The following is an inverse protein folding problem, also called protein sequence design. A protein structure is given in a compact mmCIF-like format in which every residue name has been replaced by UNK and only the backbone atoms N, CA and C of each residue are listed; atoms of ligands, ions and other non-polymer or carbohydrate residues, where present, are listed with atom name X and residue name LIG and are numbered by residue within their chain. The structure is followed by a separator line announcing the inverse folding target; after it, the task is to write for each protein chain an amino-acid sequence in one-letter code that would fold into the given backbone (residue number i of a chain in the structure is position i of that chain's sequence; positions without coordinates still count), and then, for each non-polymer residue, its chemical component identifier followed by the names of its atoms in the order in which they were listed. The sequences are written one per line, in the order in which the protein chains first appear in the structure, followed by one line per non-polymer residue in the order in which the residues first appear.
data_IF_925234913411
#
_entry.id   IF_925234913411
#
_cell.length_a   1.000
_cell.length_b   1.000
_cell.length_c   1.000
_cell.angle_alpha   90.00
_cell.angle_beta   90.00
_cell.angle_gamma   90.00
#
_symmetry.space_group_name_H-M   'P 1'
#
loop_
_entity.id
_entity.type
_entity.pdbx_description
1 polymer ?
#
# COMPACT_ATOMS: atom_id res chain seq x y z
N UNK A 1 -23.18 -17.42 -12.11
CA UNK A 1 -22.22 -17.57 -12.92
C UNK A 1 -21.31 -18.31 -12.15
N UNK A 2 -20.15 -19.53 -12.25
CA UNK A 2 -18.91 -19.28 -11.81
C UNK A 2 -17.92 -18.84 -11.72
N UNK A 3 -17.43 -17.90 -10.91
CA UNK A 3 -16.16 -17.03 -11.13
C UNK A 3 -15.11 -18.32 -11.61
N UNK A 4 -14.71 -17.34 -12.97
CA UNK A 4 -13.30 -18.13 -13.49
C UNK A 4 -11.88 -17.32 -12.82
N UNK A 5 -11.35 -18.20 -12.00
CA UNK A 5 -10.25 -17.53 -11.27
C UNK A 5 -9.13 -17.25 -11.91
N UNK A 6 -9.26 -18.37 -13.50
CA UNK A 6 -8.28 -18.59 -14.21
C UNK A 6 -8.35 -17.41 -15.21
N UNK A 7 -9.43 -16.98 -15.68
CA UNK A 7 -9.41 -15.67 -16.69
C UNK A 7 -9.10 -14.70 -15.95
N UNK A 8 -9.17 -14.20 -14.77
CA UNK A 8 -8.83 -13.05 -13.68
C UNK A 8 -7.32 -12.80 -13.96
N UNK A 9 -6.40 -13.84 -13.38
CA UNK A 9 -5.41 -13.91 -13.35
C UNK A 9 -4.67 -13.79 -15.06
N UNK A 10 -5.25 -14.36 -15.82
CA UNK A 10 -4.72 -14.19 -17.22
C UNK A 10 -4.82 -12.77 -17.33
N UNK A 11 -5.80 -12.38 -17.57
CA UNK A 11 -5.97 -10.70 -17.97
C UNK A 11 -5.14 -10.27 -17.62
N UNK A 12 -5.04 -10.06 -15.73
CA UNK A 12 -3.84 -9.76 -14.95
C UNK A 12 -2.83 -9.66 -15.37
N UNK A 13 -2.05 -10.59 -15.50
CA UNK A 13 -0.60 -10.87 -16.23
C UNK A 13 -0.77 -10.24 -17.39
N UNK A 14 -1.71 -10.43 -18.42
CA UNK A 14 -1.81 -9.60 -19.88
C UNK A 14 -1.78 -8.50 -19.54
N UNK A 15 -2.46 -7.67 -18.89
CA UNK A 15 -2.36 -6.14 -18.58
C UNK A 15 -1.42 -5.82 -18.42
N UNK A 16 -0.55 -6.21 -16.96
CA UNK A 16 0.47 -5.64 -16.40
C UNK A 16 1.44 -5.73 -17.36
N UNK A 17 1.74 -6.95 -17.64
CA UNK A 17 3.10 -7.19 -18.51
C UNK A 17 3.11 -6.35 -20.43
N UNK A 18 1.67 -6.08 -20.61
CA UNK A 18 1.32 -5.14 -22.10
C UNK A 18 1.51 -4.08 -22.14
N UNK A 19 1.52 -3.43 -20.74
CA UNK A 19 1.66 -1.90 -20.68
C UNK A 19 2.44 -1.75 -19.56
N UNK A 20 3.87 -1.59 -19.65
CA UNK A 20 4.16 -1.26 -18.76
C UNK A 20 4.67 0.73 -18.27
N UNK A 21 3.53 1.39 -18.90
CA UNK A 21 3.51 2.61 -18.42
C UNK A 21 2.72 2.57 -17.23
N UNK A 22 1.89 1.47 -16.65
CA UNK A 22 1.16 1.28 -15.50
C UNK A 22 2.46 1.11 -14.06
N UNK A 23 3.32 0.64 -14.67
CA UNK A 23 4.43 0.19 -13.39
C UNK A 23 5.31 1.28 -13.38
N UNK A 24 5.39 2.24 -14.05
CA UNK A 24 6.37 3.75 -14.46
C UNK A 24 5.37 4.86 -13.30
N UNK A 25 3.95 4.74 -13.07
CA UNK A 25 2.95 4.86 -12.77
C UNK A 25 3.19 4.34 -10.59
N UNK A 26 2.96 3.31 -10.98
CA UNK A 26 3.66 2.79 -9.55
C UNK A 26 4.70 2.68 -8.72
N UNK A 27 6.10 3.58 -9.21
CA UNK A 27 7.30 4.22 -9.44
C UNK A 27 7.11 5.64 -8.49
N UNK A 28 5.81 6.16 -8.95
CA UNK A 28 5.71 7.75 -8.34
C UNK A 28 6.18 8.06 -6.84
N UNK A 29 5.71 6.51 -5.63
CA UNK A 29 5.54 6.80 -4.54
C UNK A 29 7.10 6.92 -3.88
N UNK A 30 7.49 5.65 -4.92
CA UNK A 30 8.48 5.41 -5.04
C UNK A 30 9.99 6.96 -4.75
N UNK A 31 9.72 7.40 -5.94
CA UNK A 31 10.24 8.60 -6.46
C UNK A 31 10.30 9.55 -5.62
N UNK A 32 8.82 9.56 -5.17
CA UNK A 32 8.79 10.82 -3.80
C UNK A 32 8.98 10.80 -2.81
N UNK A 33 9.35 9.37 -2.06
CA UNK A 33 9.86 9.17 -1.06
C UNK A 33 11.61 9.27 -0.84
N UNK A 34 12.31 8.76 -2.10
CA UNK A 34 13.29 8.98 -2.19
C UNK A 34 13.52 10.53 -2.28
N UNK A 35 13.28 11.30 -2.73
CA UNK A 35 13.18 13.10 -3.06
C UNK A 35 13.00 13.66 -1.80
N UNK A 36 12.21 12.99 -0.55
CA UNK A 36 12.09 13.14 0.71
C UNK A 36 12.88 12.85 1.42
N UNK A 37 13.46 11.68 1.35
CA UNK A 37 14.33 11.18 2.18
C UNK A 37 15.80 11.68 2.97
N UNK A 38 16.22 12.80 1.97
CA UNK A 38 16.96 13.41 2.71
C UNK A 38 16.48 14.27 4.08
N UNK A 39 15.10 14.90 3.77
CA UNK A 39 14.00 15.39 5.10
C UNK A 39 13.87 14.37 5.53
N UNK A 40 13.90 13.53 5.85
CA UNK A 40 13.29 12.29 6.79
C UNK A 40 14.46 11.71 7.66
N UNK A 41 15.82 11.45 6.97
CA UNK A 41 17.12 11.56 7.23
C UNK A 41 17.51 12.71 8.67
N UNK A 42 17.44 13.79 8.26
CA UNK A 42 17.95 15.04 8.80
C UNK A 42 16.96 15.34 9.83
N UNK A 43 15.56 14.85 9.95
CA UNK A 43 14.53 14.94 10.83
C UNK A 43 14.27 13.75 11.97
N UNK A 44 15.29 12.74 11.54
CA UNK A 44 15.25 11.84 12.30
C UNK A 44 16.45 12.18 13.30
N UNK A 45 15.65 12.01 14.81
CA UNK A 45 16.81 12.45 15.97
C UNK A 45 17.68 11.27 16.11
N UNK A 46 17.87 10.24 16.28
CA UNK A 46 18.43 8.79 16.04
C UNK A 46 19.92 8.88 15.59
N UNK A 47 19.30 9.46 14.08
CA UNK A 47 20.30 10.07 13.17
C UNK A 47 21.28 11.02 13.13
N UNK A 48 21.06 12.07 14.05
CA UNK A 48 21.23 13.25 13.87
C UNK A 48 22.03 12.55 15.61
N UNK A 49 22.03 11.99 16.10
CA UNK A 49 22.70 11.75 17.41
C UNK A 49 23.86 10.89 16.95
N UNK A 50 23.70 10.73 15.62
CA UNK A 50 24.94 9.68 15.22
C UNK A 50 25.57 10.29 14.79
N UNK A 51 25.71 11.69 14.26
CA UNK A 51 26.61 12.73 13.48
C UNK A 51 27.56 13.15 14.43
N UNK A 52 28.86 13.44 14.22
CA UNK A 52 29.39 14.20 15.08
C UNK A 52 29.00 15.52 15.27
N UNK A 53 29.55 16.11 16.53
CA UNK A 53 29.47 17.58 17.21
C UNK A 53 29.75 18.48 16.10
N UNK A 54 28.83 19.68 15.72
CA UNK A 54 27.95 19.97 16.81
C UNK A 54 26.03 19.35 16.14
N UNK A 55 26.20 18.88 15.51
CA UNK A 55 24.95 17.96 14.78
C UNK A 55 24.44 17.24 16.01
N UNK A 56 24.59 16.80 17.02
CA UNK A 56 24.30 16.29 18.29
C UNK A 56 24.05 17.08 18.93
N UNK A 57 24.24 18.22 19.28
CA UNK A 57 23.56 19.21 20.16
C UNK A 57 22.45 19.49 20.07
N UNK A 58 21.93 19.46 18.49
CA UNK A 58 20.86 19.55 17.96
C UNK A 58 19.91 18.94 17.92
N UNK A 59 20.10 17.68 18.75
CA UNK A 59 19.01 16.56 18.72
C UNK A 59 18.37 16.86 19.94
N UNK A 60 19.09 17.29 21.30
CA UNK A 60 18.48 17.65 22.93
C UNK A 60 18.05 18.70 22.56
N UNK A 61 17.73 19.51 21.75
CA UNK A 61 17.18 20.89 21.82
C UNK A 61 15.31 20.38 21.67
N UNK A 62 14.34 20.84 22.44
CA UNK A 62 13.37 20.30 23.08
C UNK A 62 12.46 20.80 20.98
N UNK A 63 12.70 21.80 20.18
CA UNK A 63 12.29 22.47 19.12
C UNK A 63 12.19 20.87 17.80
N UNK A 64 13.67 20.43 18.07
CA UNK A 64 14.01 19.39 17.21
C UNK A 64 12.40 18.42 17.20
N UNK A 65 12.20 18.00 18.36
CA UNK A 65 10.77 17.15 18.82
C UNK A 65 9.53 17.42 18.03
N UNK A 66 9.20 18.96 17.43
CA UNK A 66 8.48 19.46 16.69
C UNK A 66 9.08 19.31 15.19
N UNK A 67 10.26 19.79 14.77
CA UNK A 67 10.55 19.42 13.89
C UNK A 67 10.45 17.94 12.89
N UNK A 68 10.90 16.95 13.87
CA UNK A 68 10.43 15.98 13.45
C UNK A 68 9.43 15.41 13.08
N UNK A 69 8.86 15.33 14.06
CA UNK A 69 7.06 15.21 14.10
C UNK A 69 6.60 16.18 12.85
N UNK A 70 6.67 17.19 12.68
CA UNK A 70 6.05 18.27 11.44
C UNK A 70 6.72 17.23 10.13
N UNK A 71 8.11 17.21 10.27
CA UNK A 71 8.60 16.31 8.80
C UNK A 71 8.04 15.12 8.42
N UNK A 72 8.26 13.95 9.65
CA UNK A 72 7.39 12.87 9.69
C UNK A 72 5.55 13.10 9.13
N UNK A 73 5.27 13.92 9.25
CA UNK A 73 3.61 13.60 8.89
C UNK A 73 3.71 14.39 7.69
N UNK A 74 4.45 15.31 7.11
CA UNK A 74 4.90 15.97 5.59
C UNK A 74 4.98 14.64 5.00
N UNK A 75 6.43 13.88 4.97
CA UNK A 75 6.81 13.09 4.17
C UNK A 75 6.11 11.34 4.32
N UNK A 76 4.95 11.24 5.74
CA UNK A 76 3.97 10.43 5.47
C UNK A 76 2.87 10.74 4.32
N UNK A 77 2.26 12.23 4.60
CA UNK A 77 1.04 12.68 3.83
C UNK A 77 1.45 12.48 2.13
N UNK A 78 2.55 13.45 1.83
CA UNK A 78 2.98 13.71 0.86
C UNK A 78 3.38 11.81 -0.05
N UNK A 79 3.67 10.93 0.66
CA UNK A 79 4.25 9.64 -0.38
C UNK A 79 2.64 9.19 -0.23
N UNK A 80 1.56 9.08 1.31
CA UNK A 80 0.33 8.70 0.66
C UNK A 80 -0.35 9.45 -0.32
N UNK A 81 -0.52 10.47 -0.70
CA UNK A 81 -0.83 11.29 -1.64
C UNK A 81 -0.46 10.57 -2.99
N UNK A 82 0.70 10.18 -3.28
CA UNK A 82 1.72 10.08 -4.18
C UNK A 82 0.72 8.46 -4.48
N UNK A 83 1.21 7.79 -3.48
CA UNK A 83 0.05 6.28 -3.63
C UNK A 83 -0.94 5.89 -3.85
N UNK A 84 -2.31 6.97 -3.33
CA UNK A 84 -3.02 6.94 -3.66
C UNK A 84 -2.98 7.30 -5.49
N UNK A 85 -3.14 8.22 -5.99
CA UNK A 85 -2.41 8.91 -7.22
C UNK A 85 -2.38 7.68 -7.96
N UNK A 86 -1.11 6.85 -7.45
CA UNK A 86 -0.42 5.80 -8.67
C UNK A 86 -1.77 4.91 -8.12
N UNK A 87 -1.86 4.28 -7.67
CA UNK A 87 -2.87 3.45 -7.68
C UNK A 87 -3.99 3.64 -8.25
N UNK A 88 -4.95 4.94 -8.19
CA UNK A 88 -5.82 5.95 -9.11
C UNK A 88 -5.63 5.30 -10.53
N UNK A 89 -4.31 5.93 -11.12
CA UNK A 89 -3.62 6.26 -12.31
C UNK A 89 -3.89 5.12 -12.90
N UNK A 90 -3.27 3.46 -12.35
CA UNK A 90 -3.05 2.01 -12.56
C UNK A 90 -4.72 2.09 -12.81
N UNK A 91 -4.79 2.09 -11.45
CA UNK A 91 -6.94 1.29 -11.57
C UNK A 91 -7.46 1.76 -12.45
N UNK A 92 -7.15 3.00 -13.28
CA UNK A 92 -7.88 3.76 -14.51
C UNK A 92 -7.23 2.89 -15.68
N UNK A 93 -5.98 3.24 -16.04
CA UNK A 93 -5.47 2.37 -16.62
C UNK A 93 -5.60 0.91 -17.43
N UNK A 94 -5.56 0.33 -16.18
CA UNK A 94 -6.32 -1.23 -16.02
C UNK A 94 -7.58 -1.49 -16.74
N UNK A 95 -8.54 -0.70 -16.32
CA UNK A 95 -10.18 -0.26 -16.65
C UNK A 95 -10.32 -0.19 -18.44
N UNK A 96 -9.34 0.97 -18.41
CA UNK A 96 -9.27 1.12 -19.81
C UNK A 96 -8.67 -0.05 -20.97
N UNK A 97 -7.52 -0.53 -20.66
CA UNK A 97 -7.23 -1.49 -21.75
C UNK A 97 -8.25 -2.47 -21.53
N UNK A 98 -9.08 -3.26 -20.34
CA UNK A 98 -9.97 -3.97 -20.37
C UNK A 98 -11.67 -3.53 -21.29
N UNK A 99 -11.79 -2.74 -21.19
CA UNK A 99 -12.76 -1.80 -22.18
C UNK A 99 -12.08 -1.69 -24.20
N UNK A 100 -10.61 -2.23 -24.48
CA UNK A 100 -10.31 -2.36 -25.10
C UNK A 100 -9.50 -1.19 -26.11
N UNK A 101 -8.52 -0.60 -25.15
CA UNK A 101 -7.97 0.38 -25.33
C UNK A 101 -6.56 -0.14 -25.97
N UNK A 102 -6.24 -0.05 -26.79
CA UNK A 102 -4.87 -0.52 -26.76
C UNK A 102 -3.36 0.40 -26.79
N UNK A 103 -3.46 1.20 -26.88
CA UNK A 103 -2.57 2.09 -26.28
C UNK A 103 -2.53 3.16 -25.59
N UNK A 104 -1.95 3.08 -24.09
CA UNK A 104 -1.99 4.19 -23.08
C UNK A 104 -1.05 5.56 -23.08
N UNK A 105 -1.42 6.05 -22.92
CA UNK A 105 -0.35 7.44 -22.74
C UNK A 105 -0.02 7.85 -21.14
N UNK A 106 1.20 8.07 -20.97
CA UNK A 106 1.65 8.42 -20.03
C UNK A 106 0.76 9.75 -18.89
N UNK A 107 1.14 10.80 -20.08
CA UNK A 107 0.16 11.67 -20.11
C UNK A 107 -1.32 12.19 -19.92
N UNK A 108 -1.87 11.18 -20.89
CA UNK A 108 -3.17 10.90 -21.09
C UNK A 108 -3.61 10.30 -20.03
N UNK A 109 -3.39 9.17 -19.26
CA UNK A 109 -3.53 8.35 -17.77
C UNK A 109 -3.64 9.76 -17.03
N UNK A 110 -2.79 10.76 -16.98
CA UNK A 110 -2.60 12.13 -15.50
C UNK A 110 -3.69 12.84 -15.75
N UNK A 111 -4.09 13.42 -17.02
CA UNK A 111 -5.18 14.20 -17.23
C UNK A 111 -6.36 13.37 -16.80
N UNK A 112 -6.98 12.01 -17.49
CA UNK A 112 -8.04 11.47 -17.26
C UNK A 112 -8.55 11.04 -16.06
N UNK A 113 -7.64 10.42 -15.34
CA UNK A 113 -7.14 9.92 -13.87
C UNK A 113 -7.69 11.27 -12.80
N UNK A 114 -7.47 12.32 -13.12
CA UNK A 114 -7.17 13.95 -11.89
C UNK A 114 -8.48 13.80 -11.62
N UNK A 115 -9.64 13.94 -12.22
CA UNK A 115 -11.04 14.40 -12.15
C UNK A 115 -11.64 13.37 -10.64
N UNK A 116 -10.79 11.62 -11.04
CA UNK A 116 -11.38 10.80 -9.98
C UNK A 116 -10.60 11.29 -8.88
N UNK A 117 -9.53 11.87 -8.17
CA UNK A 117 -8.24 11.74 -7.47
C UNK A 117 -8.87 12.45 -6.41
N UNK A 118 -9.66 13.23 -6.22
CA UNK A 118 -10.57 13.53 -4.60
C UNK A 118 -11.36 12.23 -4.38
N UNK A 119 -12.31 11.91 -4.35
CA UNK A 119 -13.24 10.68 -4.59
C UNK A 119 -12.79 9.63 -4.23
N UNK A 120 -11.18 8.91 -4.76
CA UNK A 120 -10.37 8.33 -4.00
C UNK A 120 -9.66 8.33 -3.63
N UNK A 121 -8.62 9.60 -3.41
CA UNK A 121 -8.72 10.16 -2.00
C UNK A 121 -9.35 9.82 -0.82
N UNK A 122 -10.83 10.72 -0.82
CA UNK A 122 -11.56 10.62 0.52
C UNK A 122 -12.17 8.91 0.80
N UNK A 123 -11.97 8.13 -0.22
CA UNK A 123 -12.32 7.03 -0.05
C UNK A 123 -11.25 6.34 0.85
N UNK A 124 -9.75 6.62 0.22
CA UNK A 124 -8.77 5.99 1.21
C UNK A 124 -8.63 6.27 2.70
N UNK A 125 -8.95 7.88 2.71
CA UNK A 125 -8.50 8.20 3.85
C UNK A 125 -10.30 7.67 4.84
N UNK A 126 -10.89 7.38 4.40
CA UNK A 126 -12.10 6.91 5.39
C UNK A 126 -11.69 5.16 5.61
N UNK A 127 -11.13 4.92 4.59
CA UNK A 127 -10.76 3.18 5.19
C UNK A 127 -9.60 3.40 6.22
N UNK A 128 -8.60 4.16 5.48
CA UNK A 128 -7.47 4.43 5.92
C UNK A 128 -7.29 4.62 7.88
N UNK A 129 -8.17 6.15 7.46
CA UNK A 129 -8.44 6.88 8.84
C UNK A 129 -9.34 5.87 10.23
N UNK A 130 -10.30 5.43 9.45
CA UNK A 130 -10.98 4.18 10.19
C UNK A 130 -10.90 3.24 10.71
N UNK A 131 -10.15 2.63 10.04
CA UNK A 131 -8.71 1.65 10.63
C UNK A 131 -7.77 2.10 11.58
N UNK A 132 -6.86 3.09 10.87
CA UNK A 132 -6.05 4.24 12.01
C UNK A 132 -6.89 3.80 13.55
N UNK A 133 -8.05 4.39 13.44
CA UNK A 133 -8.69 4.58 14.74
C UNK A 133 -9.38 2.72 15.37
N UNK A 134 -9.34 2.35 14.93
CA UNK A 134 -9.51 1.27 15.60
C UNK A 134 -9.09 -0.04 16.03
N UNK A 135 -7.42 0.21 15.28
CA UNK A 135 -5.97 -0.15 15.48
C UNK A 135 -5.59 0.60 16.25
N UNK A 136 -5.82 2.29 16.78
CA UNK A 136 -5.71 2.76 17.93
C UNK A 136 -6.27 2.74 19.35
N UNK A 137 -7.51 2.50 19.16
CA UNK A 137 -8.61 1.93 20.33
C UNK A 137 -8.22 0.38 20.89
N UNK A 138 -7.40 -0.02 19.57
CA UNK A 138 -6.90 -1.61 20.36
C UNK A 138 -5.65 -1.52 21.23
N UNK A 139 -4.88 -0.57 20.82
CA UNK A 139 -3.81 -0.79 21.10
C UNK A 139 -3.70 -0.02 22.28
N UNK A 140 -4.53 1.31 22.46
CA UNK A 140 -4.92 1.49 24.06
C UNK A 140 -5.32 0.20 25.07
N UNK A 141 -6.44 -0.21 24.42
CA UNK A 141 -6.82 -1.12 25.51
C UNK A 141 -6.19 -2.91 25.90
N UNK A 142 -4.93 -2.82 25.09
CA UNK A 142 -3.65 -3.88 24.75
C UNK A 142 -2.96 -3.12 26.40
N UNK A 143 -2.69 -1.67 26.25
CA UNK A 143 -1.99 -1.16 26.52
C UNK A 143 -2.12 -1.02 28.30
N UNK A 144 -3.29 -0.63 28.10
CA UNK A 144 -3.82 -0.37 29.88
C UNK A 144 -4.01 -1.77 30.38
N UNK A 145 -4.53 -2.86 29.81
CA UNK A 145 -4.61 -4.05 30.24
C UNK A 145 -3.29 -4.43 30.74
N UNK A 146 -2.25 -4.35 29.44
CA UNK A 146 -1.32 -5.15 30.07
C UNK A 146 -0.44 -4.48 31.26
N UNK A 147 -0.65 -3.11 31.34
CA UNK A 147 -0.53 -2.58 32.74
C UNK A 147 -1.04 -2.96 34.12
N UNK A 148 -2.19 -3.11 33.40
CA UNK A 148 -3.09 -3.34 34.96
C UNK A 148 -2.61 -4.67 35.60
N UNK A 149 -2.55 -5.80 34.60
CA UNK A 149 -2.21 -7.00 34.70
C UNK A 149 -0.68 -7.58 35.00
N UNK A 150 0.10 -6.51 34.72
CA UNK A 150 1.69 -6.88 34.86
C UNK A 150 1.88 -7.74 33.42
N UNK A 151 1.55 -7.88 32.31
CA UNK A 151 1.45 -8.38 31.00
C UNK A 151 0.66 -9.67 30.92
N UNK A 152 0.05 -9.92 31.86
CA UNK A 152 -0.90 -11.20 31.62
C UNK A 152 -2.02 -11.04 30.46
N UNK A 153 -2.78 -9.43 30.30
CA UNK A 153 -3.12 -9.74 29.31
C UNK A 153 -2.73 -9.33 28.06
N UNK A 154 -1.86 -9.39 27.70
CA UNK A 154 -0.98 -9.67 26.14
C UNK A 154 -1.03 -10.81 26.08
N UNK A 155 -0.91 -11.78 26.58
CA UNK A 155 -1.02 -13.33 26.37
C UNK A 155 -2.42 -13.55 25.94
N UNK A 156 -3.59 -12.87 26.78
CA UNK A 156 -4.69 -13.65 26.34
C UNK A 156 -5.11 -12.24 25.01
N UNK A 157 -4.90 -11.06 24.58
CA UNK A 157 -5.13 -10.74 23.47
C UNK A 157 -4.51 -10.63 22.54
N UNK A 158 -3.51 -11.41 22.67
CA UNK A 158 -2.81 -12.17 21.34
C UNK A 158 -3.60 -12.52 20.34
N UNK A 159 -4.20 -13.44 20.59
CA UNK A 159 -5.06 -14.44 19.53
C UNK A 159 -6.23 -13.46 18.79
N UNK A 160 -6.44 -12.07 19.48
CA UNK A 160 -7.32 -11.03 19.21
C UNK A 160 -7.34 -10.14 17.38
N UNK A 161 -5.08 -10.66 17.91
CA UNK A 161 -4.62 -10.39 16.89
C UNK A 161 -5.04 -10.71 15.40
N UNK A 162 -5.36 -12.30 15.64
CA UNK A 162 -5.58 -12.93 14.13
C UNK A 162 -6.93 -12.25 13.92
N UNK A 163 -8.01 -12.02 14.70
CA UNK A 163 -9.56 -11.64 13.96
C UNK A 163 -9.06 -10.30 12.67
N UNK A 164 -7.89 -9.50 13.37
CA UNK A 164 -7.80 -8.53 12.20
C UNK A 164 -7.78 -8.76 11.06
N UNK A 165 -7.12 -10.14 10.87
CA UNK A 165 -6.96 -10.89 9.54
C UNK A 165 -7.84 -10.59 8.55
N UNK A 166 -8.89 -11.35 8.97
CA UNK A 166 -9.80 -11.86 8.16
C UNK A 166 -10.79 -10.27 7.69
N UNK A 167 -11.03 -9.14 9.09
CA UNK A 167 -11.33 -8.07 9.21
C UNK A 167 -11.07 -7.11 7.70
N UNK A 168 -9.27 -7.17 7.94
CA UNK A 168 -8.18 -6.69 6.81
C UNK A 168 -8.45 -6.97 5.27
N UNK A 169 -8.78 -8.56 4.97
CA UNK A 169 -9.30 -8.70 3.93
C UNK A 169 -10.20 -8.38 3.18
N UNK A 170 -11.37 -8.33 4.51
CA UNK A 170 -12.78 -7.95 3.80
C UNK A 170 -12.53 -6.27 3.68
N UNK A 171 -11.95 -5.70 4.16
CA UNK A 171 -11.91 -4.09 4.32
C UNK A 171 -11.07 -3.55 3.02
N UNK A 172 -10.21 -4.28 2.86
CA UNK A 172 -9.33 -4.16 1.89
C UNK A 172 -10.23 -4.57 0.30
N UNK A 173 -10.66 -5.81 0.65
CA UNK A 173 -11.51 -6.15 -1.09
C UNK A 173 -12.35 -4.94 -1.06
N UNK A 174 -13.21 -4.93 -0.08
CA UNK A 174 -14.26 -3.87 -0.67
C UNK A 174 -13.92 -2.09 -0.85
N UNK A 175 -12.82 -1.71 -0.58
CA UNK A 175 -12.18 -1.12 -1.00
C UNK A 175 -11.48 -0.28 -2.50
N UNK A 176 -10.80 -1.98 -2.71
CA UNK A 176 -10.61 -2.21 -4.18
C UNK A 176 -11.21 -2.35 -5.36
N UNK A 177 -12.84 -2.82 -4.86
CA UNK A 177 -14.16 -3.11 -5.45
C UNK A 177 -14.52 -1.33 -5.76
N UNK A 178 -14.69 -0.84 -4.62
CA UNK A 178 -15.30 0.57 -4.50
C UNK A 178 -14.23 1.49 -5.24
N UNK A 179 -13.05 1.68 -5.33
CA UNK A 179 -11.86 2.49 -6.06
C UNK A 179 -12.31 2.25 -7.68
N UNK A 180 -12.64 0.78 -7.87
CA UNK A 180 -12.95 0.44 -9.26
C UNK A 180 -14.51 0.63 -9.60
N UNK A 181 -15.19 0.83 -8.77
CA UNK A 181 -16.86 1.24 -9.10
C UNK A 181 -16.31 2.94 -9.25
N UNK A 182 -16.06 4.04 -9.13
CA UNK A 182 -15.50 4.96 -8.81
C UNK A 182 -15.39 5.40 -10.27
N UNK A 183 -14.26 4.60 -10.45
CA UNK A 183 -13.58 4.69 -11.63
C UNK A 183 -14.24 4.20 -13.23
N UNK A 184 -14.74 3.10 -12.96
CA UNK A 184 -15.49 2.18 -14.14
C UNK A 184 -17.42 3.23 -14.23
N UNK A 185 -18.02 3.24 -13.20
CA UNK A 185 -19.23 3.77 -13.35
C UNK A 185 -19.68 5.39 -12.88
N UNK A 186 -18.43 5.75 -13.10
CA UNK A 186 -18.31 7.63 -12.16
C UNK A 186 -19.59 7.51 -11.01
N UNK A 187 -19.11 7.16 -9.73
CA UNK A 187 -19.81 6.55 -9.03
C UNK A 187 -19.58 7.81 -7.81
N UNK A 188 -20.14 8.18 -7.02
CA UNK A 188 -20.29 9.22 -5.88
C UNK A 188 -19.37 8.07 -4.88
N UNK A 189 -18.56 8.58 -3.95
CA UNK A 189 -18.11 8.36 -2.98
C UNK A 189 -18.88 7.24 -2.18
N UNK A 190 -19.84 7.54 -1.43
CA UNK A 190 -20.35 6.57 -0.58
C UNK A 190 -21.55 5.44 -1.39
N UNK A 191 -22.18 6.44 -2.69
CA UNK A 191 -22.37 4.84 -3.55
C UNK A 191 -21.17 4.13 -4.00
N UNK A 192 -20.77 4.26 -4.09
CA UNK A 192 -19.32 2.80 -4.81
C UNK A 192 -18.99 1.91 -3.49
N UNK A 193 -18.54 2.81 -1.98
CA UNK A 193 -18.50 1.67 -0.73
C UNK A 193 -19.78 0.80 -1.16
N UNK A 194 -21.35 1.34 -0.84
CA UNK A 194 -22.67 0.32 -0.84
C UNK A 194 -22.16 -0.32 -2.20
N UNK A 195 -21.86 0.11 -3.31
CA UNK A 195 -21.39 -1.18 -4.24
C UNK A 195 -20.31 -2.03 -4.46
N UNK A 196 -19.27 -1.62 -3.58
CA UNK A 196 -18.16 -2.58 -3.44
C UNK A 196 -18.43 -3.57 -2.39
N UNK A 197 -19.52 -3.22 -1.18
CA UNK A 197 -20.07 -4.24 -0.76
C UNK A 197 -21.03 -4.90 -1.12
N UNK A 198 -21.77 -4.86 -1.80
CA UNK A 198 -22.88 -5.71 -2.66
C UNK A 198 -22.06 -6.49 -3.79
N UNK A 199 -20.41 -6.32 -4.09
CA UNK A 199 -20.21 -7.10 -4.78
C UNK A 199 -19.55 -7.98 -4.25
N UNK A 200 -19.11 -7.11 -2.98
CA UNK A 200 -18.13 -8.42 -2.22
C UNK A 200 -18.93 -9.53 -1.37
N UNK A 201 -20.38 -9.45 -0.94
CA UNK A 201 -21.16 -10.18 -0.55
C UNK A 201 -21.68 -11.17 -1.77
N UNK A 202 -21.98 -10.70 -2.72
CA UNK A 202 -22.40 -11.48 -3.72
C UNK A 202 -21.51 -12.74 -4.33
N UNK A 203 -20.31 -12.29 -4.03
CA UNK A 203 -18.90 -12.93 -4.62
C UNK A 203 -18.16 -13.51 -3.63
N UNK A 204 -18.48 -13.03 -2.17
CA UNK A 204 -17.02 -13.45 -1.51
C UNK A 204 -16.20 -14.63 -1.24
N UNK A 205 -16.21 -15.45 -1.62
CA UNK A 205 -15.91 -16.79 -1.68
C UNK A 205 -14.22 -16.46 -3.11
N UNK A 206 -14.92 -15.93 -4.12
CA UNK A 206 -14.25 -15.71 -4.97
C UNK A 206 -13.20 -14.10 -4.89
N UNK A 207 -13.67 -13.43 -4.26
CA UNK A 207 -13.17 -12.16 -3.85
C UNK A 207 -12.01 -12.64 -2.85
N UNK A 208 -12.67 -13.32 -1.73
CA UNK A 208 -11.61 -13.54 -0.65
C UNK A 208 -10.24 -14.20 -1.14
N UNK A 209 -10.57 -15.50 -1.70
CA UNK A 209 -9.39 -16.41 -2.60
C UNK A 209 -8.19 -15.16 -3.13
N UNK A 210 -8.92 -14.82 -4.47
CA UNK A 210 -8.27 -13.95 -4.87
C UNK A 210 -7.35 -13.01 -4.53
N UNK A 211 -8.13 -11.79 -3.34
CA UNK A 211 -7.09 -11.20 -2.24
C UNK A 211 -5.80 -12.25 -1.33
N UNK A 212 -6.44 -13.48 -1.12
CA UNK A 212 -5.44 -14.35 -0.29
C UNK A 212 -4.48 -14.61 -1.24
N UNK A 213 -4.87 -15.20 -2.88
CA UNK A 213 -3.72 -15.76 -3.91
C UNK A 213 -2.43 -14.24 -3.69
N UNK A 214 -3.60 -13.00 -4.24
CA UNK A 214 -3.13 -11.95 -4.76
C UNK A 214 -1.60 -11.47 -3.96
N UNK A 215 -2.10 -11.52 -2.34
CA UNK A 215 -1.38 -10.83 -1.44
C UNK A 215 -0.03 -12.10 -0.89
N UNK A 216 -0.20 -13.53 -1.10
CA UNK A 216 0.40 -13.91 -1.00
C UNK A 216 1.69 -14.24 -1.82
N UNK A 217 1.08 -14.32 -2.84
CA UNK A 217 1.77 -14.37 -4.22
C UNK A 217 2.96 -13.25 -4.82
N UNK A 218 2.14 -11.92 -4.31
CA UNK A 218 3.08 -10.77 -4.27
C UNK A 218 4.21 -10.55 -3.18
N UNK A 219 3.42 -11.45 -2.09
CA UNK A 219 4.89 -11.07 -0.66
C UNK A 219 5.54 -12.07 -0.93
N UNK A 220 5.40 -13.09 -1.65
CA UNK A 220 6.60 -13.88 -1.96
C UNK A 220 7.64 -13.39 -2.69
N UNK A 221 7.24 -12.89 -3.72
CA UNK A 221 8.03 -12.66 -5.02
C UNK A 221 8.51 -11.71 -4.27
N UNK A 222 8.23 -10.77 -3.70
CA UNK A 222 8.84 -9.65 -3.02
C UNK A 222 9.90 -9.81 -1.81
N UNK A 223 9.31 -10.69 -1.52
CA UNK A 223 10.77 -11.58 -0.18
C UNK A 223 11.53 -12.25 -1.07
N UNK A 224 11.88 -13.14 -1.98
CA UNK A 224 12.59 -13.37 -2.69
C UNK A 224 13.69 -12.26 -3.11
N UNK A 225 13.22 -10.86 -4.03
CA UNK A 225 14.34 -10.04 -4.09
C UNK A 225 14.71 -8.89 -2.45
N UNK A 226 14.04 -9.16 -1.65
CA UNK A 226 14.20 -7.81 -0.61
C UNK A 226 14.73 -8.71 0.27
N UNK A 227 14.76 -10.32 0.60
CA UNK A 227 14.90 -10.65 2.04
C UNK A 227 17.03 -10.85 1.38
N UNK A 228 17.39 -10.82 0.47
CA UNK A 228 18.61 -10.67 0.04
C UNK A 228 19.58 -9.57 0.34
N UNK A 229 18.33 -8.59 0.03
CA UNK A 229 19.17 -6.88 0.33
C UNK A 229 19.01 -6.65 1.73
N UNK A 230 18.37 -7.36 2.58
CA UNK A 230 18.20 -7.17 4.34
C UNK A 230 19.26 -7.66 4.87
N UNK A 231 20.38 -8.72 4.39
CA UNK A 231 21.43 -9.73 4.87
C UNK A 231 22.60 -8.63 4.90
N UNK A 232 23.13 -6.99 4.51
CA UNK A 232 23.89 -6.37 5.08
C UNK A 232 23.28 -5.46 5.86
N UNK A 233 22.69 -5.22 5.96
CA UNK A 233 21.55 -4.82 7.56
C UNK A 233 21.97 -5.84 8.41
N UNK A 234 21.54 -6.92 8.67
CA UNK A 234 22.09 -7.81 9.67
C UNK A 234 23.66 -7.76 9.88
N UNK A 235 24.12 -8.08 9.47
CA UNK A 235 25.87 -7.79 9.72
C UNK A 235 26.48 -6.41 10.10
N UNK A 236 25.31 -5.28 9.87
CA UNK A 236 25.77 -4.23 10.46
C UNK A 236 25.55 -3.65 11.97
N UNK A 237 24.16 -4.68 12.05
CA UNK A 237 23.62 -4.34 13.48
C UNK A 237 25.01 -5.37 14.55
N UNK A 238 25.27 -6.53 13.85
CA UNK A 238 26.29 -7.11 14.80
C UNK A 238 27.46 -6.50 14.42
N UNK A 239 28.14 -5.93 13.71
CA UNK A 239 29.10 -5.00 13.59
C UNK A 239 29.25 -3.76 14.53
N UNK A 240 28.09 -3.01 14.70
CA UNK A 240 27.42 -1.89 15.87
C UNK A 240 27.41 -2.84 17.44
N UNK A 241 27.39 -3.77 17.46
CA UNK A 241 27.17 -4.40 18.90
C UNK A 241 28.70 -4.80 18.98
N UNK A 242 29.88 -5.32 18.39
CA UNK A 242 31.22 -5.26 18.47
C UNK A 242 31.87 -3.81 18.89
N UNK A 243 31.26 -3.16 18.19
CA UNK A 243 32.29 -1.60 17.99
C UNK A 243 31.71 -0.80 19.16
N UNK A 244 31.06 -1.28 20.56
CA UNK A 244 30.44 -0.44 21.16
C UNK A 244 29.77 0.99 21.48
N UNK A 245 29.09 1.14 19.80
CA UNK A 245 28.70 1.69 19.79
C UNK A 245 29.02 2.82 18.88
N UNK A 246 30.42 2.73 18.60
CA UNK A 246 31.04 3.52 17.81
C UNK A 246 30.75 3.86 16.19
N UNK A 247 30.04 4.65 15.48
CA UNK A 247 29.84 4.51 14.22
C UNK A 247 30.98 4.56 13.48
N UNK A 248 31.23 3.37 12.82
CA UNK A 248 32.33 3.04 12.08
C UNK A 248 32.00 3.87 10.96
N UNK A 249 33.30 4.20 9.92
CA UNK A 249 33.25 4.97 8.63
C UNK A 249 32.47 4.35 7.60
N UNK A 250 32.46 2.69 8.20
CA UNK A 250 31.53 2.04 7.22
C UNK A 250 30.44 1.94 7.54
N UNK A 251 29.54 2.45 8.45
CA UNK A 251 28.52 2.11 8.56
C UNK A 251 27.83 3.48 7.97
N UNK A 252 28.61 4.99 7.99
CA UNK A 252 27.66 5.68 7.67
C UNK A 252 27.82 5.81 5.44
N UNK A 253 29.13 5.06 4.74
CA UNK A 253 29.20 4.68 3.64
C UNK A 253 27.61 2.85 3.71
N UNK A 254 27.64 2.71 4.38
CA UNK A 254 26.38 1.85 3.82
C UNK A 254 24.81 2.51 4.28
N UNK A 255 24.94 3.42 5.33
CA UNK A 255 23.70 3.99 5.27
C UNK A 255 23.55 5.08 3.95
N UNK A 256 24.42 5.82 3.31
CA UNK A 256 24.68 6.86 2.31
C UNK A 256 24.66 6.17 0.81
N UNK A 257 25.01 4.87 0.40
CA UNK A 257 25.33 4.20 -0.49
C UNK A 257 24.25 2.77 -0.50
N UNK A 258 23.76 2.08 0.45
CA UNK A 258 23.03 0.84 0.39
C UNK A 258 21.87 1.43 0.57
N UNK A 259 21.54 1.88 2.00
CA UNK A 259 20.11 2.01 2.27
C UNK A 259 19.03 2.74 1.33
N UNK A 260 19.55 3.79 0.04
CA UNK A 260 19.02 4.25 -1.15
C UNK A 260 19.15 3.47 -1.97
N UNK A 261 19.77 2.47 -2.30
CA UNK A 261 20.04 1.41 -2.95
C UNK A 261 18.94 0.55 -2.48
N UNK A 262 18.69 -0.03 -1.92
CA UNK A 262 17.47 -0.82 -0.91
C UNK A 262 16.26 0.13 -1.36
N UNK A 263 16.10 1.14 -0.90
CA UNK A 263 15.01 1.65 -1.27
C UNK A 263 14.18 1.70 -2.67
N UNK A 264 15.44 1.61 -3.92
CA UNK A 264 14.97 2.06 -5.14
C UNK A 264 14.69 1.04 -5.41
N UNK A 265 15.49 -0.27 -5.30
CA UNK A 265 15.10 -1.70 -5.69
C UNK A 265 14.05 -2.38 -4.68
N UNK A 266 13.48 -2.02 -3.53
CA UNK A 266 12.23 -2.58 -3.23
C UNK A 266 10.79 -1.41 -3.78
N UNK A 267 11.00 -0.38 -3.97
CA UNK A 267 10.08 0.45 -4.78
C UNK A 267 10.12 -0.21 -6.26
N UNK A 268 10.46 -0.42 -6.84
CA UNK A 268 10.87 -0.65 -8.11
C UNK A 268 9.69 -2.47 -8.56
N UNK A 269 10.35 -3.11 -7.64
CA UNK A 269 9.67 -4.79 -7.42
C UNK A 269 8.39 -4.00 -6.85
N UNK A 270 8.19 -3.31 -5.85
CA UNK A 270 7.19 -3.22 -5.05
C UNK A 270 5.57 -2.87 -6.15
N UNK A 271 6.76 -1.40 -7.13
CA UNK A 271 5.79 -0.79 -8.49
C UNK A 271 5.26 -2.02 -9.34
N UNK A 272 6.16 -2.94 -9.67
CA UNK A 272 6.37 -3.82 -10.36
C UNK A 272 4.43 -5.14 -10.30
N UNK A 273 4.84 -5.26 -8.98
CA UNK A 273 3.80 -6.22 -8.63
C UNK A 273 2.18 -5.67 -8.24
N UNK A 274 2.75 -3.95 -7.26
CA UNK A 274 1.24 -3.55 -7.04
C UNK A 274 0.43 -3.38 -8.63
N UNK A 275 1.07 -2.95 -9.78
CA UNK A 275 0.95 -2.77 -11.28
C UNK A 275 -0.01 -3.73 -11.39
N UNK A 276 0.62 -5.03 -11.39
CA UNK A 276 -0.37 -6.55 -11.51
C UNK A 276 -1.83 -6.52 -10.57
N UNK A 277 -1.09 -5.81 -9.41
CA UNK A 277 -2.32 -6.18 -8.34
C UNK A 277 -3.40 -5.20 -8.24
N UNK A 278 -3.68 -3.83 -8.98
CA UNK A 278 -4.34 -3.28 -9.64
C UNK A 278 -5.35 -3.75 -11.03
N UNK A 279 -4.01 -4.11 -11.82
CA UNK A 279 -5.00 -5.20 -12.99
C UNK A 279 -5.89 -5.73 -12.49
N UNK A 280 -5.86 -7.03 -11.66
CA UNK A 280 -6.58 -8.02 -11.05
C UNK A 280 -7.60 -7.42 -10.39
N UNK A 281 -7.60 -6.31 -9.45
CA UNK A 281 -8.92 -6.03 -9.26
C UNK A 281 -9.75 -5.25 -10.68
N UNK A 282 -9.00 -4.34 -11.28
CA UNK A 282 -10.04 -3.96 -12.64
C UNK A 282 -10.79 -5.05 -13.41
N UNK A 283 -9.83 -6.01 -13.80
CA UNK A 283 -10.49 -7.35 -14.45
C UNK A 283 -11.54 -8.01 -13.77
N UNK A 284 -11.05 -8.27 -12.56
CA UNK A 284 -12.52 -8.87 -11.13
C UNK A 284 -13.41 -7.76 -10.93
N UNK A 285 -13.58 -6.60 -11.34
CA UNK A 285 -14.65 -5.65 -11.15
C UNK A 285 -15.57 -5.80 -12.34
N UNK A 286 -14.73 -5.80 -13.79
CA UNK A 286 -15.82 -5.75 -14.56
C UNK A 286 -16.28 -7.15 -15.09
N UNK A 287 -15.36 -8.25 -14.81
CA UNK A 287 -16.47 -9.34 -14.83
C UNK A 287 -17.32 -9.82 -13.93
N UNK A 288 -17.31 -9.82 -12.86
CA UNK A 288 -18.70 -9.23 -11.98
C UNK A 288 -19.34 -8.76 -12.57
N UNK A 289 -19.37 -7.10 -12.75
CA UNK A 289 -20.25 -6.06 -13.29
C UNK A 289 -21.29 -6.51 -14.75
N UNK A 290 -20.49 -7.37 -15.19
CA UNK A 290 -21.06 -7.82 -16.96
C UNK A 290 -21.73 -8.90 -16.27
N UNK A 291 -21.36 -9.68 -15.73
CA UNK A 291 -22.58 -11.31 -15.25
C UNK A 291 -23.61 -10.46 -14.53
N UNK A 292 -23.40 -9.45 -13.97
CA UNK A 292 -25.23 -9.25 -13.55
C UNK A 292 -25.58 -8.19 -14.09
N UNK A 293 -25.44 -7.66 -15.14
CA UNK A 293 -26.19 -7.34 -16.15
C UNK A 293 -26.50 -8.30 -16.71
N UNK A 294 -26.22 -9.30 -16.84
CA UNK A 294 -26.91 -9.83 -17.66
C UNK A 294 -27.73 -11.12 -17.55
N UNK A 295 -27.69 -11.10 -15.80
CA UNK A 295 -29.00 -11.88 -15.15
C UNK A 295 -29.94 -10.90 -15.10
N UNK A 296 -29.64 -9.50 -15.30
CA UNK A 296 -31.13 -8.60 -15.11
C UNK A 296 -31.83 -8.73 -15.81
N UNK A 297 -31.15 -8.66 -17.32
CA UNK A 297 -31.87 -8.51 -18.76
C UNK A 297 -32.67 -9.77 -19.05
N UNK A 298 -32.12 -11.19 -18.76
CA UNK A 298 -32.77 -12.62 -18.89
C UNK A 298 -34.22 -12.56 -17.57
N UNK A 299 -33.95 -11.38 -16.48
CA UNK A 299 -34.84 -11.69 -15.73
C UNK A 299 -35.98 -10.65 -15.79
N UNK A 300 -35.91 -10.12 -16.86
CA UNK A 300 -37.20 -9.19 -17.10
C UNK A 300 -37.82 -9.69 -18.42
N UNK A 301 -36.93 -10.11 -19.23
CA UNK A 301 -37.58 -11.37 -20.72
C UNK A 301 -38.51 -12.26 -20.15
N UNK A 302 -39.18 -13.13 -18.91
CA UNK A 302 -39.23 -13.99 -18.63
C UNK A 302 -40.92 -13.28 -18.19
#
# INVERSE_FOLDING_TARGET
MKFDFGDVLTRMVKIGWNHKVLWLWQLLPGVVSLVLLPLFILANPGFLMMMPEPFNDFADEPWMLFLFTGAMFVFIFLTMLAQVFAQLTTTYGAIKVEKGTERIGFRELFHESLPYFWRVFGLYAIFVGGWMVIYFAFVMVFFAGSMLTMGLASLCLMPIFFLFIPIMIVGFSVLELAQAAIIADDMPLFGAIARGWELFRANWLGVVLLMIVLYFGMSMISSLFIFPLMFPMMFLQFGMIESQGDPSTMMLIFFLVFFPLLFIVSYAVQGILMAFFQSAWAALYLHIHQGTEDQVVFSQSQ
#
